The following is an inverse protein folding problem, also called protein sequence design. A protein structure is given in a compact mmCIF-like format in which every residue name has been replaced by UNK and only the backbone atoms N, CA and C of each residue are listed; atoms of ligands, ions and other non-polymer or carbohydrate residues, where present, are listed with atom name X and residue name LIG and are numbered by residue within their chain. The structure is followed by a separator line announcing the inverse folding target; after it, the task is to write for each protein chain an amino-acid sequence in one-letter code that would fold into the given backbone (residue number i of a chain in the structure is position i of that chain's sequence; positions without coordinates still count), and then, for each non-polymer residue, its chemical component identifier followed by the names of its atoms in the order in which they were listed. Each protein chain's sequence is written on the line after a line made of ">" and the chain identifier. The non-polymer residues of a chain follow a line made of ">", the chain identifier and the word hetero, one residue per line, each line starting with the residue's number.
data_IF_071061244859
#
_entry.id   IF_071061244859
#
_cell.length_a   1.000
_cell.length_b   1.000
_cell.length_c   1.000
_cell.angle_alpha   90.00
_cell.angle_beta   90.00
_cell.angle_gamma   90.00
#
_symmetry.space_group_name_H-M   'P 1'
#
loop_
_entity.id
_entity.type
_entity.pdbx_description
1 polymer ?
#
# COMPACT_ATOMS: atom_id res chain seq x y z
N UNK A 1 -13.17 1.00 9.62
CA UNK A 1 -13.14 1.57 7.97
C UNK A 1 -12.10 0.39 7.80
N UNK A 2 -12.25 -0.36 6.53
CA UNK A 2 -11.67 -1.51 5.80
C UNK A 2 -11.03 -0.23 5.00
N UNK A 3 -9.58 -0.53 4.93
CA UNK A 3 -8.54 0.26 3.66
C UNK A 3 -7.96 -0.55 3.27
N UNK A 4 -7.44 -0.23 1.79
CA UNK A 4 -6.21 -1.39 1.41
C UNK A 4 -5.05 -0.74 1.30
N UNK A 5 -3.53 -1.05 1.89
CA UNK A 5 -2.44 -0.48 1.58
C UNK A 5 -1.39 -1.16 0.95
N UNK A 6 -0.25 -0.53 0.44
CA UNK A 6 0.82 -1.40 -0.07
C UNK A 6 1.93 -1.12 0.86
N UNK A 7 2.92 -1.30 0.97
CA UNK A 7 4.63 -1.56 1.10
C UNK A 7 5.54 -2.16 -0.23
N UNK A 8 6.36 -1.48 -0.52
CA UNK A 8 7.51 -2.00 -1.22
C UNK A 8 8.51 -2.27 -0.21
N UNK A 9 8.92 -3.56 -0.79
CA UNK A 9 10.41 -4.90 0.19
C UNK A 9 11.04 -4.74 -0.83
N UNK A 10 11.18 -4.15 -2.11
CA UNK A 10 12.14 -4.48 -2.99
C UNK A 10 13.37 -3.75 -3.20
N UNK A 11 13.70 -2.83 -1.62
CA UNK A 11 14.70 -1.77 -1.48
C UNK A 11 14.87 -2.37 -0.15
N UNK A 12 15.61 -2.58 0.68
CA UNK A 12 15.92 -3.00 1.81
C UNK A 12 16.57 -1.69 2.39
N UNK A 13 17.34 -0.69 1.77
CA UNK A 13 17.73 0.66 2.29
C UNK A 13 17.21 1.35 3.16
N UNK A 14 15.54 1.50 3.43
CA UNK A 14 14.47 2.26 4.09
C UNK A 14 14.94 2.44 5.72
N UNK A 15 15.37 3.83 5.85
CA UNK A 15 15.05 3.91 7.16
C UNK A 15 13.51 4.51 7.64
N UNK A 16 12.96 4.57 6.60
CA UNK A 16 11.25 4.76 7.08
C UNK A 16 10.70 3.59 5.63
N UNK A 17 9.81 3.16 6.57
CA UNK A 17 8.73 1.86 5.38
C UNK A 17 7.71 2.74 4.93
N UNK A 18 7.64 3.14 3.60
CA UNK A 18 6.60 3.93 3.04
C UNK A 18 5.38 3.08 2.55
N UNK A 19 4.28 3.63 3.18
CA UNK A 19 2.68 3.03 2.71
C UNK A 19 1.99 3.90 2.29
N UNK A 20 1.41 2.92 1.03
CA UNK A 20 0.70 4.13 0.42
C UNK A 20 -0.93 3.03 0.67
N UNK A 21 -2.07 3.61 0.14
CA UNK A 21 -3.44 3.37 0.52
C UNK A 21 -4.15 3.42 -1.02
N UNK A 22 -4.75 2.72 -1.22
CA UNK A 22 -5.82 2.62 -2.23
C UNK A 22 -6.89 3.65 -2.24
N UNK A 23 -6.75 4.49 -3.32
CA UNK A 23 -7.72 5.72 -3.83
C UNK A 23 -8.62 4.56 -5.10
N UNK A 24 -9.51 4.44 -4.65
CA UNK A 24 -10.62 3.12 -5.26
C UNK A 24 -11.02 3.89 -6.35
N UNK A 25 -11.35 5.26 -6.21
CA UNK A 25 -11.89 6.28 -7.66
C UNK A 25 -10.92 6.74 -8.60
N UNK A 26 -9.56 7.28 -8.50
CA UNK A 26 -8.47 6.93 -9.26
C UNK A 26 -7.77 6.02 -9.41
N UNK A 27 -7.84 4.72 -9.13
CA UNK A 27 -7.28 3.35 -9.00
C UNK A 27 -5.63 3.56 -8.71
N UNK A 28 -5.46 4.32 -7.72
CA UNK A 28 -3.80 4.52 -7.60
C UNK A 28 -3.74 4.43 -5.85
N UNK A 29 -2.62 3.82 -5.35
CA UNK A 29 -2.05 3.66 -4.46
C UNK A 29 -1.16 5.19 -4.36
N UNK A 30 -1.75 5.63 -3.41
CA UNK A 30 -1.17 7.30 -3.02
C UNK A 30 -0.49 6.84 -1.62
N UNK A 31 0.74 7.40 -1.30
CA UNK A 31 1.60 7.48 -0.28
C UNK A 31 0.91 8.49 0.55
N UNK A 32 0.94 8.44 1.65
CA UNK A 32 0.09 8.77 2.99
C UNK A 32 0.72 9.86 3.51
N UNK A 33 2.30 9.75 3.32
CA UNK A 33 2.64 11.55 3.58
C UNK A 33 2.96 12.35 2.35
N UNK A 34 3.17 11.72 1.09
CA UNK A 34 2.90 12.20 0.26
C UNK A 34 2.23 12.07 -1.40
N UNK A 35 1.02 12.36 -1.26
CA UNK A 35 -0.19 11.95 -2.69
C UNK A 35 0.37 12.47 -3.91
N UNK A 36 1.03 13.19 -3.96
CA UNK A 36 2.11 13.28 -5.55
C UNK A 36 2.76 11.96 -5.54
N UNK A 37 3.21 11.22 -4.99
CA UNK A 37 4.35 10.06 -4.63
C UNK A 37 3.30 8.84 -4.75
N UNK A 38 2.74 8.29 -5.94
CA UNK A 38 1.87 6.87 -6.48
C UNK A 38 2.11 6.04 -7.09
N UNK A 39 1.36 4.80 -7.08
CA UNK A 39 1.55 4.01 -8.22
C UNK A 39 0.29 3.20 -8.59
N UNK A 40 -0.08 3.06 -9.95
CA UNK A 40 -1.10 2.59 -10.40
C UNK A 40 -1.58 1.09 -9.53
N UNK A 41 -2.52 1.05 -9.27
CA UNK A 41 -3.01 -0.56 -8.75
C UNK A 41 -2.99 -1.82 -9.58
N UNK A 42 -2.64 -1.88 -11.01
CA UNK A 42 -2.19 -2.60 -11.86
C UNK A 42 -0.50 -3.04 -11.08
N UNK A 43 0.24 -2.05 -11.36
CA UNK A 43 1.51 -1.95 -11.47
C UNK A 43 1.83 -2.34 -9.56
N UNK A 44 1.11 -2.05 -8.60
CA UNK A 44 1.27 -2.82 -7.33
C UNK A 44 0.80 -4.33 -7.27
N UNK A 45 -0.18 -4.50 -7.86
CA UNK A 45 -0.56 -5.64 -7.81
C UNK A 45 0.15 -7.02 -8.77
N UNK A 46 0.34 -6.67 -9.60
CA UNK A 46 1.53 -6.99 -10.40
C UNK A 46 3.04 -7.39 -10.02
N UNK A 47 3.61 -6.63 -9.31
CA UNK A 47 5.07 -6.68 -8.61
C UNK A 47 5.32 -7.71 -7.58
N UNK A 48 5.92 -8.48 -7.44
CA UNK A 48 6.06 -9.30 -6.23
C UNK A 48 6.80 -8.61 -5.13
N UNK A 49 7.28 -7.41 -5.57
CA UNK A 49 8.19 -6.67 -4.14
C UNK A 49 6.92 -5.60 -3.64
N UNK A 50 5.71 -5.68 -3.89
CA UNK A 50 4.85 -5.39 -2.92
C UNK A 50 4.03 -6.49 -2.28
N UNK A 51 3.90 -5.77 -0.83
CA UNK A 51 3.12 -6.25 0.60
C UNK A 51 1.67 -5.33 0.45
N UNK A 52 0.52 -6.02 0.08
CA UNK A 52 -0.42 -5.16 -0.17
C UNK A 52 -1.46 -5.98 1.50
N UNK A 53 -2.07 -5.17 1.89
CA UNK A 53 -2.52 -5.50 3.26
C UNK A 53 -4.12 -4.73 3.28
N UNK A 54 -4.71 -5.58 3.90
CA UNK A 54 -6.29 -4.96 4.86
C UNK A 54 -6.30 -4.07 5.80
N UNK A 55 -6.13 -2.85 6.34
CA UNK A 55 -6.34 -2.70 7.35
C UNK A 55 -7.60 -2.30 8.37
N UNK A 56 -8.40 -3.05 9.13
CA UNK A 56 -9.62 -1.75 9.54
C UNK A 56 -8.89 -0.66 10.92
N UNK A 57 -9.54 0.32 10.57
CA UNK A 57 -9.02 1.46 11.42
C UNK A 57 -9.58 1.48 12.69
N UNK A 58 -10.81 0.55 12.63
CA UNK A 58 -11.52 0.64 13.96
C UNK A 58 -10.98 -0.42 14.89
N UNK A 59 -10.46 -1.45 14.46
CA UNK A 59 -9.87 -2.29 15.23
C UNK A 59 -8.46 -2.41 15.27
N UNK A 60 -7.96 -1.84 14.86
CA UNK A 60 -6.26 -1.40 14.52
C UNK A 60 -5.67 -3.06 14.15
N UNK A 61 -6.49 -3.88 13.28
CA UNK A 61 -6.24 -4.83 12.62
C UNK A 61 -5.52 -4.60 10.98
N UNK A 62 -4.38 -5.38 10.57
CA UNK A 62 -3.77 -5.69 8.94
C UNK A 62 -3.98 -7.03 9.38
N UNK A 63 -4.69 -7.49 7.32
CA UNK A 63 -4.66 -8.95 7.34
C UNK A 63 -3.96 -8.61 5.74
N UNK A 64 -2.98 -9.52 5.80
CA UNK A 64 -2.05 -9.17 4.19
C UNK A 64 -2.57 -10.36 3.34
N UNK A 65 -3.28 -9.99 2.13
CA UNK A 65 -3.82 -10.03 1.01
C UNK A 65 -2.35 -10.77 -0.35
N UNK A 66 -1.89 -10.23 -0.76
CA UNK A 66 -0.84 -11.40 -0.96
C UNK A 66 -0.27 -11.76 -0.51
N UNK A 67 1.09 -12.72 -1.57
CA UNK A 67 1.96 -13.41 -1.14
C UNK A 67 3.42 -12.91 -1.84
#
# INVERSE_FOLDING_TARGET
>A
MKKIRAVYIGDVRFEQCSVFELNEITNYFEMLVDKEFRYEKKSVEEDVDWLIFEVDTDEDKARLLNK
#
